data_IF_120939668154
#
_entry.id   IF_120939668154
#
_cell.length_a   1.000
_cell.length_b   1.000
_cell.length_c   1.000
_cell.angle_alpha   90.00
_cell.angle_beta   90.00
_cell.angle_gamma   90.00
#
_symmetry.space_group_name_H-M   'P 1'
#
loop_
_entity.id
_entity.type
_entity.pdbx_description
1 polymer ?
#
# COMPACT_ATOMS: atom_id res chain seq x y z
N UNK A 1 -33.56 8.24 11.90
CA UNK A 1 -32.99 7.45 13.31
C UNK A 1 -31.83 7.40 12.64
N UNK A 2 -30.98 8.43 13.37
CA UNK A 2 -29.36 7.76 13.44
C UNK A 2 -29.11 6.94 14.47
N UNK A 3 -28.37 5.68 14.72
CA UNK A 3 -27.55 5.00 15.74
C UNK A 3 -26.41 5.84 16.01
N UNK A 4 -26.68 5.96 17.26
CA UNK A 4 -25.58 6.72 18.29
C UNK A 4 -24.19 5.72 18.12
N UNK A 5 -24.15 5.44 17.06
CA UNK A 5 -22.69 4.98 16.96
C UNK A 5 -21.26 6.12 16.91
N UNK A 6 -20.34 5.66 17.65
CA UNK A 6 -19.43 6.56 17.77
C UNK A 6 -18.58 6.76 16.60
N UNK A 7 -18.14 7.80 16.01
CA UNK A 7 -17.55 8.23 14.32
C UNK A 7 -16.64 7.45 13.88
N UNK A 8 -15.67 7.26 15.14
CA UNK A 8 -14.49 6.86 14.65
C UNK A 8 -14.58 5.05 14.31
N UNK A 9 -15.84 4.55 15.19
CA UNK A 9 -15.76 3.34 14.73
C UNK A 9 -16.84 2.82 13.49
N UNK A 10 -17.47 3.69 12.99
CA UNK A 10 -17.45 3.94 11.81
C UNK A 10 -16.65 4.06 10.68
N UNK A 11 -15.54 5.08 10.75
CA UNK A 11 -14.35 4.96 9.86
C UNK A 11 -13.32 4.09 10.46
N UNK A 12 -13.00 3.24 11.53
CA UNK A 12 -12.32 2.37 11.50
C UNK A 12 -12.89 0.84 10.82
N UNK A 13 -14.27 0.75 10.67
CA UNK A 13 -14.62 -0.14 9.98
C UNK A 13 -14.95 0.11 8.36
N UNK A 14 -14.92 1.75 8.09
CA UNK A 14 -14.37 1.41 6.72
C UNK A 14 -12.75 1.70 6.72
N UNK A 15 -11.62 1.41 6.75
CA UNK A 15 -10.54 1.41 6.84
C UNK A 15 -10.23 0.01 6.97
N UNK A 16 -10.98 -0.80 7.94
CA UNK A 16 -10.45 -2.40 7.83
C UNK A 16 -11.33 -2.91 6.38
N UNK A 17 -12.61 -2.24 6.20
CA UNK A 17 -13.21 -2.79 4.85
C UNK A 17 -12.11 -2.37 3.31
N UNK A 18 -11.58 -1.49 3.28
CA UNK A 18 -10.68 -1.07 2.37
C UNK A 18 -9.46 -1.67 2.18
N UNK A 19 -8.89 -1.83 3.76
CA UNK A 19 -7.54 -2.40 3.72
C UNK A 19 -7.67 -4.05 3.09
N UNK A 20 -9.01 -4.85 3.84
CA UNK A 20 -9.12 -6.19 2.86
C UNK A 20 -9.12 -6.21 2.21
N UNK A 21 -10.16 -5.33 1.05
CA UNK A 21 -10.20 -5.51 -0.25
C UNK A 21 -8.65 -5.13 -0.80
N UNK A 22 -7.79 -4.26 -0.40
CA UNK A 22 -6.21 -3.81 -0.72
C UNK A 22 -5.68 -5.15 -1.29
N UNK A 23 -6.04 -6.11 0.43
CA UNK A 23 -5.11 -7.12 0.56
C UNK A 23 -5.63 -8.19 -0.31
N UNK A 24 -6.80 -8.44 -0.43
CA UNK A 24 -7.02 -9.66 -1.19
C UNK A 24 -6.37 -9.10 -3.03
N UNK A 25 -6.97 -8.03 -2.88
CA UNK A 25 -6.49 -7.32 -4.52
C UNK A 25 -4.97 -7.98 -4.72
N UNK A 26 -3.87 -7.25 -3.64
CA UNK A 26 -2.46 -7.65 -3.41
C UNK A 26 -2.28 -9.15 -3.65
N UNK A 27 -3.12 -10.17 -2.77
CA UNK A 27 -3.03 -11.37 -2.84
C UNK A 27 -2.84 -11.89 -4.13
N UNK A 28 -4.01 -11.90 -4.89
CA UNK A 28 -5.10 -12.18 -6.18
C UNK A 28 -3.83 -12.14 -7.38
N UNK A 29 -2.95 -10.90 -7.23
CA UNK A 29 -1.86 -10.61 -8.09
C UNK A 29 -0.66 -10.96 -8.04
N UNK A 30 -0.58 -11.36 -6.44
CA UNK A 30 0.45 -12.35 -6.33
C UNK A 30 0.58 -13.54 -7.05
N UNK A 31 -0.23 -14.28 -6.64
CA UNK A 31 -1.28 -15.80 -7.05
C UNK A 31 -0.87 -15.68 -8.51
N UNK A 32 -1.72 -14.88 -9.17
CA UNK A 32 -1.34 -14.35 -10.59
C UNK A 32 0.16 -14.20 -11.79
N UNK A 33 0.47 -13.32 -10.95
CA UNK A 33 2.33 -13.19 -11.32
C UNK A 33 2.76 -14.95 -11.04
N UNK A 34 2.68 -15.30 -10.14
CA UNK A 34 3.35 -16.89 -9.68
C UNK A 34 2.56 -17.69 -10.82
N UNK A 35 1.56 -17.87 -10.89
CA UNK A 35 0.77 -18.44 -11.66
C UNK A 35 1.44 -18.20 -13.20
N UNK A 36 1.68 -17.10 -13.47
CA UNK A 36 2.48 -16.93 -15.35
C UNK A 36 3.70 -17.37 -15.03
N UNK A 37 4.35 -17.45 -13.77
CA UNK A 37 6.15 -17.91 -14.35
C UNK A 37 5.88 -19.33 -14.16
N UNK A 38 4.89 -20.09 -13.28
CA UNK A 38 5.22 -21.75 -13.80
C UNK A 38 4.28 -21.89 -15.30
N UNK A 39 3.42 -20.86 -15.64
CA UNK A 39 2.70 -21.51 -16.86
C UNK A 39 3.96 -21.38 -18.15
N UNK A 40 5.02 -20.48 -17.82
CA UNK A 40 5.73 -19.76 -18.71
C UNK A 40 7.01 -20.39 -18.76
N UNK A 41 7.11 -21.37 -17.60
CA UNK A 41 8.25 -22.24 -17.30
C UNK A 41 9.32 -21.60 -16.90
N UNK A 42 9.45 -20.61 -16.20
CA UNK A 42 10.04 -19.29 -16.29
C UNK A 42 10.53 -19.35 -14.04
N UNK A 43 10.42 -19.98 -13.65
CA UNK A 43 10.40 -20.48 -11.98
C UNK A 43 12.06 -20.05 -12.20
N UNK A 44 12.16 -21.40 -12.41
CA UNK A 44 14.30 -21.60 -12.30
C UNK A 44 14.94 -20.40 -12.61
N UNK A 45 14.42 -19.52 -13.60
CA UNK A 45 14.92 -18.15 -14.10
C UNK A 45 14.51 -17.19 -13.24
N UNK A 46 13.47 -17.18 -12.23
CA UNK A 46 12.83 -16.30 -11.39
C UNK A 46 13.39 -16.23 -10.03
N UNK A 47 12.98 -17.37 -9.73
CA UNK A 47 13.23 -18.03 -8.24
C UNK A 47 14.53 -18.89 -8.44
N UNK A 48 15.31 -18.92 -9.40
CA UNK A 48 16.43 -20.20 -8.68
C UNK A 48 16.15 -21.23 -8.41
N UNK A 49 16.86 -22.69 -8.38
CA UNK A 49 16.18 -23.35 -8.59
C UNK A 49 16.11 -24.08 -6.99
N UNK A 50 16.07 -23.40 -6.22
CA UNK A 50 15.15 -23.30 -4.99
C UNK A 50 13.94 -23.21 -4.84
N UNK A 51 13.35 -22.60 -6.10
CA UNK A 51 12.09 -22.33 -6.47
C UNK A 51 11.45 -21.34 -5.49
N UNK A 52 10.09 -20.94 -5.73
CA UNK A 52 9.14 -19.92 -4.59
C UNK A 52 9.53 -20.54 -2.97
N UNK A 53 10.47 -19.73 -2.13
CA UNK A 53 10.54 -20.28 -1.02
C UNK A 53 9.52 -19.42 0.25
N UNK A 54 9.26 -20.71 1.26
CA UNK A 54 8.67 -19.91 1.65
C UNK A 54 8.22 -18.59 2.46
N UNK A 55 9.73 -18.02 2.65
CA UNK A 55 10.73 -16.80 3.22
C UNK A 55 10.62 -15.62 2.82
N UNK A 56 10.44 -16.31 1.02
CA UNK A 56 10.60 -14.90 0.10
C UNK A 56 8.88 -14.27 0.56
N UNK A 57 7.61 -15.60 0.06
CA UNK A 57 6.34 -15.73 0.25
C UNK A 57 6.17 -14.81 1.23
N UNK A 58 6.67 -15.16 2.42
CA UNK A 58 6.40 -14.48 3.82
C UNK A 58 6.42 -12.74 3.87
N UNK A 59 8.01 -12.75 3.24
CA UNK A 59 8.60 -11.28 3.20
C UNK A 59 7.81 -10.65 2.73
N UNK A 60 7.54 -10.74 1.08
CA UNK A 60 6.56 -10.09 0.44
C UNK A 60 5.14 -10.21 1.12
N UNK A 61 4.33 -11.14 1.36
CA UNK A 61 3.13 -10.85 2.13
C UNK A 61 3.44 -9.78 3.24
N UNK A 62 4.45 -9.61 4.18
CA UNK A 62 4.37 -8.49 5.15
C UNK A 62 4.68 -7.28 4.48
N UNK A 63 5.22 -6.97 3.44
CA UNK A 63 5.47 -5.70 2.62
C UNK A 63 3.97 -5.16 1.83
N UNK A 64 3.66 -6.33 1.24
CA UNK A 64 1.70 -6.15 0.83
C UNK A 64 0.84 -5.16 2.13
N UNK A 65 1.28 -6.28 3.25
CA UNK A 65 0.58 -5.26 4.80
C UNK A 65 0.99 -4.55 4.63
N UNK A 66 1.93 -4.32 5.28
CA UNK A 66 2.57 -2.43 5.47
C UNK A 66 2.15 -1.92 4.37
N UNK A 67 2.68 -1.92 3.20
CA UNK A 67 1.75 -0.96 1.75
C UNK A 67 0.60 -0.87 1.80
N UNK A 68 -0.30 -1.97 2.07
CA UNK A 68 -1.30 -1.77 2.27
C UNK A 68 -2.40 -0.97 3.42
N UNK A 69 -1.31 -1.21 4.72
CA UNK A 69 -2.09 0.05 5.93
C UNK A 69 -2.03 1.23 5.56
N UNK A 70 -0.48 1.46 4.34
CA UNK A 70 -0.53 3.14 4.05
C UNK A 70 -1.66 3.42 3.55
N UNK A 71 -1.90 2.39 1.81
CA UNK A 71 -2.44 2.72 1.00
C UNK A 71 -3.98 3.00 1.27
N UNK A 72 -4.52 2.09 1.63
CA UNK A 72 -5.97 1.79 2.23
C UNK A 72 -5.89 3.07 3.02
N UNK A 73 -5.23 3.90 3.90
CA UNK A 73 -5.58 5.12 4.71
C UNK A 73 -5.13 6.15 3.43
N UNK A 74 -4.70 6.05 2.81
CA UNK A 74 -5.19 7.46 1.93
C UNK A 74 -6.14 7.53 1.03
N UNK A 75 -6.64 6.32 0.61
CA UNK A 75 -7.35 6.14 -0.37
C UNK A 75 -8.40 6.98 0.51
N UNK A 76 -8.70 6.12 1.74
CA UNK A 76 -9.69 6.74 3.06
C UNK A 76 -9.43 8.20 3.04
N UNK A 77 -8.65 8.69 3.41
CA UNK A 77 -8.51 10.32 3.84
C UNK A 77 -8.91 10.80 2.55
N UNK A 78 -8.89 10.39 0.91
CA UNK A 78 -9.33 11.41 -0.15
C UNK A 78 -10.60 10.67 -0.53
N UNK A 79 -10.98 9.39 -0.40
CA UNK A 79 -12.44 8.89 -0.47
C UNK A 79 -13.44 10.15 0.72
N UNK A 80 -13.13 10.33 2.16
CA UNK A 80 -13.95 11.32 2.84
C UNK A 80 -13.69 12.39 2.58
N UNK A 81 -13.02 13.01 1.89
CA UNK A 81 -13.16 14.46 1.58
C UNK A 81 -13.71 14.90 0.49
N UNK A 82 -14.31 13.96 0.06
CA UNK A 82 -15.18 13.95 -1.37
C UNK A 82 -16.36 14.08 -1.19
N UNK A 83 -17.25 15.24 -1.85
CA UNK A 83 -18.89 15.45 -1.58
C UNK A 83 -19.65 14.56 -2.29
N UNK A 84 -19.12 13.84 -3.60
CA UNK A 84 -19.65 13.22 -4.49
C UNK A 84 -18.58 11.78 -4.94
N UNK A 85 -19.45 10.91 -5.62
CA UNK A 85 -18.98 9.51 -6.15
C UNK A 85 -17.76 10.36 -7.58
N UNK A 86 -18.39 11.34 -8.44
CA UNK A 86 -17.41 11.28 -9.62
C UNK A 86 -16.31 12.29 -8.79
N UNK A 87 -16.43 13.12 -8.01
CA UNK A 87 -15.25 13.78 -7.27
C UNK A 87 -14.03 13.01 -6.77
N UNK A 88 -14.83 12.12 -5.82
CA UNK A 88 -13.59 10.93 -5.16
C UNK A 88 -12.99 10.30 -6.89
N UNK A 89 -13.79 9.25 -7.61
CA UNK A 89 -13.09 9.51 -8.67
C UNK A 89 -12.11 10.14 -9.63
N UNK A 90 -12.64 11.44 -9.42
CA UNK A 90 -11.40 12.02 -10.37
C UNK A 90 -10.28 12.61 -9.66
N UNK A 91 -10.31 12.66 -7.98
CA UNK A 91 -8.69 12.33 -7.41
C UNK A 91 -8.54 11.21 -7.44
N UNK A 92 -9.09 10.33 -7.28
CA UNK A 92 -8.27 8.80 -7.40
C UNK A 92 -7.35 8.53 -8.68
N UNK A 93 -8.21 9.04 -10.25
CA UNK A 93 -7.25 9.10 -11.03
C UNK A 93 -5.55 9.44 -11.31
N UNK A 94 -5.36 10.97 -10.37
CA UNK A 94 -4.07 11.37 -10.26
C UNK A 94 -3.43 10.83 -9.63
N UNK A 95 -4.12 10.22 -8.25
CA UNK A 95 -3.62 9.49 -7.60
C UNK A 95 -2.84 7.84 -8.01
N UNK A 96 -3.60 7.25 -8.62
CA UNK A 96 -3.13 6.32 -9.72
C UNK A 96 -2.23 6.49 -10.19
N UNK A 97 -1.96 7.51 -11.18
CA UNK A 97 -1.18 8.61 -12.30
C UNK A 97 0.15 9.00 -11.57
N UNK A 98 0.36 9.24 -9.82
CA UNK A 98 1.20 9.38 -8.99
C UNK A 98 2.00 8.03 -8.66
N UNK A 99 1.14 6.97 -8.43
CA UNK A 99 1.10 5.62 -8.21
C UNK A 99 2.47 5.17 -9.08
N UNK A 100 1.62 5.01 -10.81
CA UNK A 100 2.25 4.16 -11.62
C UNK A 100 3.72 4.68 -11.67
N UNK A 101 4.52 6.22 -11.16
CA UNK A 101 5.42 7.04 -11.58
C UNK A 101 6.77 6.27 -10.91
N UNK A 102 6.66 5.69 -9.68
CA UNK A 102 7.52 5.03 -8.38
C UNK A 102 8.02 3.63 -8.99
N UNK A 103 6.74 2.81 -9.33
CA UNK A 103 7.10 1.70 -10.28
C UNK A 103 7.72 1.70 -11.45
N UNK A 104 7.96 2.38 -12.20
CA UNK A 104 9.41 2.80 -13.36
C UNK A 104 10.74 2.89 -12.40
N UNK A 105 10.89 3.62 -11.82
CA UNK A 105 11.76 3.59 -10.87
C UNK A 105 12.59 2.75 -10.63
N UNK A 106 11.61 1.51 -10.16
CA UNK A 106 12.26 -0.12 -9.91
C UNK A 106 13.14 -0.39 -10.75
N UNK A 107 12.89 0.21 -12.43
CA UNK A 107 13.49 -0.59 -13.70
C UNK A 107 14.62 0.28 -14.31
N UNK A 108 14.66 1.38 -13.51
CA UNK A 108 16.23 2.06 -13.90
C UNK A 108 17.24 1.90 -12.51
N UNK A 109 18.33 0.80 -13.35
CA UNK A 109 19.75 1.29 -12.69
C UNK A 109 20.29 2.19 -11.31
N UNK A 110 20.37 1.91 -10.53
CA UNK A 110 21.18 3.14 -9.68
C UNK A 110 20.44 3.79 -8.81
N UNK A 111 19.01 3.14 -8.42
CA UNK A 111 18.09 3.10 -7.82
C UNK A 111 18.25 2.14 -6.63
N UNK A 112 18.73 2.64 -5.48
CA UNK A 112 18.87 1.38 -4.21
C UNK A 112 17.79 2.66 -2.83
N UNK A 113 17.14 1.03 -2.47
CA UNK A 113 16.78 1.43 -0.85
C UNK A 113 17.83 1.88 -0.16
N UNK A 114 18.21 3.27 0.08
CA UNK A 114 19.07 3.81 0.99
C UNK A 114 18.98 5.37 1.35
N UNK A 115 19.04 6.25 2.38
CA UNK A 115 19.26 7.21 2.78
C UNK A 115 18.09 7.66 2.44
N UNK A 116 17.54 8.95 1.74
CA UNK A 116 16.01 9.96 1.24
C UNK A 116 15.13 8.66 0.84
N UNK A 117 15.38 7.60 0.29
CA UNK A 117 14.53 6.95 -0.59
C UNK A 117 13.96 6.16 0.27
N UNK A 118 15.20 5.38 1.54
CA UNK A 118 13.71 4.71 2.39
C UNK A 118 13.25 5.29 3.62
N UNK A 119 13.06 6.50 3.52
CA UNK A 119 11.38 7.21 4.08
C UNK A 119 10.57 7.24 3.11
N UNK A 120 10.93 7.89 1.56
CA UNK A 120 9.70 7.98 0.97
C UNK A 120 8.48 6.81 0.69
N UNK A 121 7.60 7.51 1.36
CA UNK A 121 6.59 5.91 1.20
C UNK A 121 6.15 5.19 -0.32
N UNK A 122 5.48 4.50 -0.88
CA UNK A 122 5.62 3.89 -2.37
C UNK A 122 6.62 3.64 -2.35
N UNK A 123 7.80 4.79 -3.15
CA UNK A 123 8.91 4.47 -3.68
C UNK A 123 9.80 3.28 -2.63
N UNK A 124 9.73 3.39 -1.16
CA UNK A 124 10.53 2.39 -0.38
C UNK A 124 10.39 1.43 -0.41
N UNK A 125 8.35 0.91 -0.63
CA UNK A 125 7.41 -0.24 -0.38
C UNK A 125 8.46 -1.57 -1.79
N UNK A 126 8.18 -0.97 -3.02
CA UNK A 126 8.43 -0.87 -4.19
C UNK A 126 10.00 -1.08 -4.17
N UNK A 127 11.08 -0.73 -4.23
CA UNK A 127 12.31 -1.29 -3.71
C UNK A 127 12.94 -1.88 -2.69
N UNK A 128 11.98 -2.04 -2.01
CA UNK A 128 12.37 -3.48 -0.48
C UNK A 128 11.40 -4.69 -1.52
N UNK A 129 10.51 -4.67 -1.62
CA UNK A 129 10.13 -5.09 -2.66
C UNK A 129 10.88 -6.09 -3.70
N UNK A 130 11.30 -5.47 -4.09
CA UNK A 130 12.63 -5.83 -5.56
C UNK A 130 13.57 -6.25 -4.97
N UNK A 131 14.14 -5.57 -4.00
CA UNK A 131 15.45 -5.98 -2.95
C UNK A 131 15.61 -7.49 -2.09
N UNK A 132 14.11 -7.57 -1.64
CA UNK A 132 13.82 -9.00 -1.16
C UNK A 132 13.71 -10.04 -2.12
N UNK A 133 12.85 -9.86 -3.57
CA UNK A 133 12.85 -10.69 -4.10
C UNK A 133 14.02 -10.89 -4.81
N UNK A 134 15.38 -10.24 -4.78
CA UNK A 134 16.62 -10.56 -5.30
C UNK A 134 17.50 -10.88 -4.49
N UNK A 135 17.06 -10.85 -3.23
CA UNK A 135 17.62 -11.62 -2.04
C UNK A 135 19.09 -10.84 -1.30
N UNK A 136 18.88 -9.60 -2.45
CA UNK A 136 20.20 -8.47 -1.66
C UNK A 136 19.20 -7.42 -0.44
N UNK A 137 18.07 -7.30 -0.12
CA UNK A 137 17.42 -6.41 1.01
C UNK A 137 18.63 -6.55 2.27
N UNK A 138 19.19 -5.46 2.51
CA UNK A 138 19.57 -4.81 3.77
C UNK A 138 19.05 -4.33 4.67
N UNK A 139 18.92 -5.04 6.03
CA UNK A 139 18.01 -5.33 7.28
C UNK A 139 17.76 -3.89 7.31
N UNK A 140 18.68 -2.64 7.69
CA UNK A 140 18.90 -1.19 8.29
C UNK A 140 17.71 -0.24 7.35
N UNK A 141 17.84 -1.08 6.03
CA UNK A 141 17.46 0.24 5.11
C UNK A 141 15.60 -0.40 4.89
N UNK A 142 15.57 -1.50 5.05
CA UNK A 142 14.56 -2.43 5.15
C UNK A 142 13.57 -2.13 6.26
N UNK A 143 14.14 -1.50 7.39
CA UNK A 143 13.29 -1.27 8.82
C UNK A 143 13.04 -0.07 8.90
N UNK A 144 13.91 1.12 8.12
CA UNK A 144 14.01 1.91 8.24
C UNK A 144 12.16 2.68 7.14
N UNK A 145 12.22 2.06 6.15
CA UNK A 145 11.54 1.70 5.51
C UNK A 145 10.00 1.31 5.38
N UNK A 146 10.00 0.28 6.55
CA UNK A 146 8.83 -1.15 6.99
C UNK A 146 8.36 0.79 8.13
N UNK A 147 8.89 0.97 9.14
CA UNK A 147 8.72 1.87 10.14
C UNK A 147 8.44 3.30 9.26
N UNK A 148 9.36 4.32 8.71
CA UNK A 148 8.62 5.38 7.98
C UNK A 148 7.29 5.19 7.10
N UNK A 149 6.96 3.88 6.72
CA UNK A 149 5.78 4.00 6.15
C UNK A 149 4.54 3.61 7.41
N UNK A 150 5.01 2.97 8.04
CA UNK A 150 3.98 2.87 9.43
C UNK A 150 3.67 4.12 9.78
N UNK A 151 4.88 5.08 10.07
CA UNK A 151 4.25 6.37 10.49
C UNK A 151 3.70 7.12 9.60
N UNK A 152 3.42 7.02 8.17
CA UNK A 152 2.77 7.97 7.33
C UNK A 152 1.45 7.57 7.34
N UNK A 153 1.23 5.86 7.74
CA UNK A 153 -0.09 5.03 7.25
C UNK A 153 -1.17 6.09 9.01
N UNK A 154 0.06 6.09 9.69
CA UNK A 154 -0.82 7.03 10.90
C UNK A 154 -1.17 7.88 10.63
N UNK A 155 -0.58 8.82 10.28
CA UNK A 155 -0.90 9.97 9.92
C UNK A 155 -1.63 10.03 8.71
N UNK A 156 -1.67 9.48 7.68
CA UNK A 156 -2.80 9.83 6.27
C UNK A 156 -4.19 8.92 7.74
N UNK A 157 -4.04 8.25 8.12
CA UNK A 157 -5.17 7.67 9.04
C UNK A 157 -6.25 8.42 10.11
N UNK A 158 -4.66 9.76 10.61
CA UNK A 158 -5.89 10.30 11.66
C UNK A 158 -6.01 11.98 10.25
N UNK A 159 -5.68 12.00 9.46
CA UNK A 159 -6.19 12.72 8.39
C UNK A 159 -7.31 12.36 8.00
N UNK A 160 -7.48 11.11 7.62
CA UNK A 160 -8.60 10.40 7.26
C UNK A 160 -9.66 11.07 8.55
N UNK A 161 -9.55 10.61 9.90
CA UNK A 161 -10.28 10.42 10.84
C UNK A 161 -10.77 12.36 11.15
N UNK A 162 -10.20 13.29 10.61
CA UNK A 162 -10.38 14.92 10.80
C UNK A 162 -11.27 15.10 9.72
N UNK A 163 -11.27 14.77 9.00
CA UNK A 163 -11.55 15.05 7.34
C UNK A 163 -13.46 14.15 7.48
N UNK A 164 -13.58 13.34 7.66
CA UNK A 164 -14.30 12.54 8.16
C UNK A 164 -15.40 13.38 9.66
N UNK A 165 -14.94 13.97 10.24
CA UNK A 165 -15.11 14.63 11.23
C UNK A 165 -15.77 16.23 11.13
N UNK A 166 -14.90 16.63 10.09
CA UNK A 166 -15.58 18.06 9.71
C UNK A 166 -16.90 18.19 8.87
N UNK A 167 -17.30 17.30 8.24
CA UNK A 167 -17.97 17.27 7.62
C UNK A 167 -19.85 16.97 7.62
N UNK A 168 -19.35 16.85 9.13
CA UNK A 168 -20.80 16.61 9.65
C UNK A 168 -20.96 18.04 10.65
N UNK A 169 -20.05 19.16 10.48
CA UNK A 169 -20.28 20.28 11.20
C UNK A 169 -21.22 21.58 10.03
N UNK A 170 -20.52 21.25 8.88
CA UNK A 170 -21.01 21.62 7.72
C UNK A 170 -22.39 21.65 7.44
N UNK A 171 -22.62 19.58 7.26
CA UNK A 171 -24.36 19.82 6.79
C UNK A 171 -25.18 19.99 8.55
N UNK A 172 -25.13 20.91 8.68
CA UNK A 172 -26.10 21.12 10.44
C UNK A 172 -26.88 21.17 10.28
N UNK A 173 -27.59 20.41 11.63
CA UNK A 173 -29.03 19.88 12.29
C UNK A 173 -29.82 19.42 11.39
#
# INVERSE_FOLDING_TARGET
>A
IALPIPRVHLLLAKYVAVFSVTQLTGLVNILAMTATVYTLRMETQLFGDDGLTVRLGMSLFLILVVFGLFYSAVLLALTSSSRSFKEAQAYLIPLMLMSIAPGLVILLPGWHLQGLIAIVPLVNMLLLARDVFEGVADVLPASVAVVSTLIYAACALTVAARLFGTDAIAVGS
#
